data_IF_393134924112
#
_entry.id   IF_393134924112
#
_cell.length_a   1.000
_cell.length_b   1.000
_cell.length_c   1.000
_cell.angle_alpha   90.00
_cell.angle_beta   90.00
_cell.angle_gamma   90.00
#
_symmetry.space_group_name_H-M   'P 1'
#
loop_
_entity.id
_entity.type
_entity.pdbx_description
1 polymer ?
#
# COMPACT_ATOMS: atom_id res chain seq x y z
N UNK A 1 7.75 54.64 -40.29
CA UNK A 1 7.58 52.94 -40.59
C UNK A 1 7.47 52.31 -39.04
N UNK A 2 6.84 51.84 -38.66
CA UNK A 2 6.40 50.27 -38.20
C UNK A 2 5.75 49.47 -38.54
N UNK A 3 6.04 48.03 -38.98
CA UNK A 3 5.34 47.00 -39.02
C UNK A 3 5.49 46.25 -38.01
N UNK A 4 4.22 45.54 -37.14
CA UNK A 4 4.41 44.77 -36.25
C UNK A 4 4.34 43.34 -36.65
N UNK A 5 4.86 42.17 -36.60
CA UNK A 5 5.17 41.21 -36.92
C UNK A 5 4.32 40.43 -35.68
N UNK A 6 3.30 39.86 -35.87
CA UNK A 6 2.80 38.85 -35.30
C UNK A 6 3.14 37.63 -35.54
N UNK A 7 3.97 37.16 -35.48
CA UNK A 7 4.41 35.79 -35.93
C UNK A 7 5.08 35.13 -34.23
N UNK A 8 4.31 34.10 -33.23
CA UNK A 8 5.00 33.36 -32.79
C UNK A 8 3.89 32.85 -31.60
N UNK A 9 2.58 32.55 -31.91
CA UNK A 9 1.83 31.99 -31.09
C UNK A 9 1.40 30.13 -31.89
N UNK A 10 1.20 30.16 -33.14
CA UNK A 10 1.02 28.96 -33.80
C UNK A 10 1.62 27.70 -33.40
N UNK A 11 3.02 28.19 -33.49
CA UNK A 11 4.13 26.43 -33.37
C UNK A 11 4.13 26.45 -32.25
N UNK A 12 3.77 26.76 -31.02
CA UNK A 12 3.46 25.70 -29.65
C UNK A 12 2.47 25.04 -29.62
N UNK A 13 1.34 25.63 -29.94
CA UNK A 13 -0.21 24.88 -30.34
C UNK A 13 0.20 23.20 -30.90
N UNK A 14 0.51 23.42 -32.01
CA UNK A 14 0.80 22.39 -32.76
C UNK A 14 1.58 21.24 -32.30
N UNK A 15 2.73 21.79 -31.39
CA UNK A 15 3.59 20.54 -30.74
C UNK A 15 2.48 19.77 -29.37
N UNK A 16 1.86 20.41 -28.95
CA UNK A 16 1.05 20.29 -27.86
C UNK A 16 0.22 18.94 -28.39
N UNK A 17 -0.86 19.38 -29.23
CA UNK A 17 -1.30 18.58 -30.33
C UNK A 17 -0.93 16.99 -30.93
N UNK A 18 0.32 17.08 -31.08
CA UNK A 18 1.10 16.28 -31.65
C UNK A 18 1.27 15.41 -30.68
N UNK A 19 1.96 15.76 -29.34
CA UNK A 19 2.03 14.80 -28.44
C UNK A 19 1.01 14.60 -28.14
N UNK A 20 -0.14 15.03 -27.62
CA UNK A 20 -1.56 14.27 -27.45
C UNK A 20 -1.86 13.11 -28.14
N UNK A 21 -1.58 13.30 -29.13
CA UNK A 21 -2.40 12.37 -30.77
C UNK A 21 -1.00 11.50 -30.72
N UNK A 22 0.20 11.41 -30.26
CA UNK A 22 1.19 10.67 -29.82
C UNK A 22 0.88 9.15 -28.82
N UNK A 23 0.86 10.24 -27.47
CA UNK A 23 0.48 9.90 -26.64
C UNK A 23 -1.22 8.51 -26.90
N UNK A 24 -1.64 9.29 -27.06
CA UNK A 24 -3.26 8.55 -28.05
C UNK A 24 -2.90 6.77 -28.53
N UNK A 25 -2.18 6.83 -29.05
CA UNK A 25 -1.64 5.90 -30.23
C UNK A 25 -1.07 4.91 -29.58
N UNK A 26 0.00 5.76 -28.73
CA UNK A 26 0.37 4.14 -27.71
C UNK A 26 -0.15 3.85 -26.50
N UNK A 27 -1.13 4.53 -26.42
CA UNK A 27 -1.96 3.89 -25.53
C UNK A 27 -3.15 2.94 -26.16
N UNK A 28 -3.33 2.76 -27.38
CA UNK A 28 -4.33 2.28 -28.37
C UNK A 28 -3.79 0.98 -28.79
N UNK A 29 -2.10 0.99 -28.82
CA UNK A 29 -1.49 -0.26 -29.17
C UNK A 29 -1.11 -0.72 -27.79
N UNK A 30 -1.16 -0.37 -26.70
CA UNK A 30 -0.79 -0.72 -25.26
C UNK A 30 -2.52 -1.62 -25.33
N UNK A 31 -3.46 -1.02 -25.49
CA UNK A 31 -4.66 -1.73 -25.16
C UNK A 31 -4.92 -2.94 -26.16
N UNK A 32 -4.60 -3.22 -27.12
CA UNK A 32 -4.87 -4.28 -28.39
C UNK A 32 -3.76 -5.46 -27.58
N UNK A 33 -2.27 -5.10 -27.37
CA UNK A 33 -1.51 -6.20 -26.69
C UNK A 33 -2.00 -6.78 -25.26
N UNK A 34 -2.82 -5.79 -24.82
CA UNK A 34 -3.12 -6.65 -23.16
C UNK A 34 -4.19 -7.61 -23.80
N UNK A 35 -5.31 -7.36 -24.93
CA UNK A 35 -6.42 -8.01 -25.09
C UNK A 35 -5.64 -9.45 -26.02
N UNK A 36 -4.53 -9.82 -26.17
CA UNK A 36 -4.44 -10.78 -26.25
C UNK A 36 -5.22 -11.94 -25.09
N UNK A 37 -5.76 -12.59 -25.68
CA UNK A 37 -6.46 -14.13 -25.28
C UNK A 37 -5.56 -15.09 -24.68
N UNK A 38 -4.92 -15.75 -23.64
CA UNK A 38 -4.58 -17.19 -24.06
C UNK A 38 -4.79 -18.62 -24.72
N UNK A 39 -4.09 -18.64 -25.17
CA UNK A 39 -3.77 -19.90 -26.33
C UNK A 39 -4.43 -21.21 -26.02
N UNK A 40 -5.42 -21.70 -26.06
CA UNK A 40 -5.92 -23.16 -25.54
C UNK A 40 -4.75 -24.02 -25.45
N UNK A 41 -4.80 -24.53 -24.13
CA UNK A 41 -3.71 -25.66 -24.09
C UNK A 41 -4.14 -26.88 -24.58
N UNK A 42 -3.35 -27.61 -25.83
CA UNK A 42 -3.67 -29.08 -26.14
C UNK A 42 -3.79 -30.07 -25.24
N UNK A 43 -5.08 -30.44 -24.92
CA UNK A 43 -5.91 -31.62 -24.31
C UNK A 43 -5.64 -32.38 -25.17
N UNK A 44 -4.81 -33.38 -25.20
CA UNK A 44 -4.64 -34.98 -25.83
C UNK A 44 -3.51 -35.56 -24.60
N UNK A 45 -4.09 -36.67 -24.29
CA UNK A 45 -3.43 -38.04 -23.49
C UNK A 45 -4.27 -38.78 -23.88
N UNK A 46 -4.44 -39.89 -25.23
CA UNK A 46 -5.25 -40.99 -25.05
C UNK A 46 -4.94 -41.90 -23.36
N UNK A 47 -6.09 -42.61 -22.96
CA UNK A 47 -5.73 -43.15 -21.83
C UNK A 47 -6.01 -44.72 -22.68
N UNK A 48 -4.92 -45.49 -22.68
CA UNK A 48 -4.73 -46.38 -23.05
C UNK A 48 -5.38 -47.83 -22.41
N UNK A 49 -6.63 -48.50 -22.74
CA UNK A 49 -7.87 -49.11 -21.96
C UNK A 49 -6.92 -50.22 -22.03
N UNK A 50 -6.22 -50.87 -20.71
CA UNK A 50 -5.76 -52.02 -20.78
C UNK A 50 -6.86 -52.87 -20.65
N UNK A 51 -7.39 -53.97 -21.54
CA UNK A 51 -7.79 -55.06 -20.89
C UNK A 51 -6.87 -55.71 -19.99
N UNK A 52 -7.61 -56.27 -18.88
CA UNK A 52 -7.09 -57.04 -17.46
C UNK A 52 -7.92 -58.68 -18.50
N UNK A 53 -6.93 -59.41 -18.17
CA UNK A 53 -7.35 -60.59 -18.10
C UNK A 53 -6.43 -61.19 -16.85
N UNK A 54 -7.21 -62.07 -16.44
CA UNK A 54 -7.36 -62.65 -14.96
C UNK A 54 -6.09 -63.13 -14.37
N UNK A 55 -5.42 -63.54 -13.13
CA UNK A 55 -4.43 -63.20 -12.33
C UNK A 55 -3.37 -64.57 -12.43
N UNK A 56 -1.85 -63.95 -12.64
CA UNK A 56 -0.86 -64.70 -12.65
C UNK A 56 -0.19 -64.36 -11.53
N UNK A 57 -0.52 -64.87 -10.22
CA UNK A 57 0.42 -65.13 -8.71
C UNK A 57 1.76 -63.78 -9.15
N UNK A 58 2.47 -63.25 -8.83
CA UNK A 58 3.76 -62.55 -9.29
C UNK A 58 4.35 -62.18 -7.45
N UNK A 59 5.34 -63.20 -7.37
CA UNK A 59 5.55 -62.50 -5.96
C UNK A 59 5.84 -60.70 -5.62
N UNK A 60 5.71 -60.94 -4.31
CA UNK A 60 5.48 -59.46 -3.77
C UNK A 60 7.17 -58.85 -3.78
N UNK A 61 7.13 -57.71 -4.08
CA UNK A 61 7.71 -56.47 -4.70
C UNK A 61 8.28 -56.04 -3.29
N UNK A 62 9.54 -56.22 -2.43
CA UNK A 62 9.68 -55.13 -1.44
C UNK A 62 9.53 -53.42 -1.61
N UNK A 63 8.64 -52.98 -1.25
CA UNK A 63 8.47 -51.76 -1.24
C UNK A 63 9.19 -50.61 -0.59
N UNK A 64 10.60 -50.07 -1.80
CA UNK A 64 11.41 -49.10 -1.36
C UNK A 64 10.92 -48.53 -0.15
N UNK A 65 11.85 -47.72 0.90
CA UNK A 65 12.50 -47.49 1.77
C UNK A 65 11.73 -45.94 1.64
N UNK A 66 10.75 -45.02 2.25
CA UNK A 66 10.23 -43.96 2.03
C UNK A 66 11.02 -42.74 2.42
N UNK A 67 11.43 -42.20 1.54
CA UNK A 67 12.89 -41.39 1.26
C UNK A 67 12.06 -40.07 2.53
N UNK A 68 13.49 -40.05 3.39
CA UNK A 68 13.42 -39.48 4.66
C UNK A 68 12.88 -37.86 4.37
N UNK A 69 11.75 -37.44 4.83
CA UNK A 69 11.66 -35.92 4.20
C UNK A 69 12.42 -35.47 4.97
N UNK A 70 13.28 -34.46 3.89
CA UNK A 70 14.66 -33.97 4.14
C UNK A 70 14.13 -32.41 5.21
N UNK A 71 14.66 -31.75 5.85
CA UNK A 71 14.37 -30.84 7.14
C UNK A 71 14.04 -29.55 6.11
N UNK A 72 12.48 -28.96 6.14
CA UNK A 72 12.00 -27.82 5.53
C UNK A 72 13.05 -26.59 5.54
N UNK A 73 14.00 -26.32 4.92
CA UNK A 73 14.78 -25.38 4.55
C UNK A 73 14.33 -24.09 6.09
N UNK A 74 15.17 -23.70 7.23
CA UNK A 74 14.73 -22.95 7.89
C UNK A 74 14.73 -21.19 7.10
N UNK A 75 13.67 -20.39 7.26
CA UNK A 75 13.04 -19.32 6.58
C UNK A 75 14.17 -18.06 7.23
N UNK A 76 14.84 -17.52 6.06
CA UNK A 76 15.43 -16.25 5.91
C UNK A 76 14.98 -15.04 7.16
N UNK A 77 16.21 -14.58 8.02
CA UNK A 77 15.35 -13.80 8.79
C UNK A 77 14.80 -12.52 7.90
N UNK A 78 14.95 -12.37 6.67
CA UNK A 78 14.13 -11.08 5.98
C UNK A 78 12.35 -11.92 5.36
N UNK A 79 12.51 -13.16 4.91
CA UNK A 79 11.31 -13.57 4.96
C UNK A 79 10.75 -14.11 6.09
N UNK A 80 11.18 -14.15 6.87
CA UNK A 80 10.27 -14.01 8.52
C UNK A 80 10.02 -12.61 8.94
N UNK A 81 10.57 -11.61 8.64
CA UNK A 81 9.97 -10.23 8.59
C UNK A 81 8.66 -9.50 7.70
N UNK A 82 9.02 -10.58 6.42
CA UNK A 82 8.43 -10.43 5.38
C UNK A 82 6.39 -11.19 5.83
N UNK A 83 6.63 -12.42 6.54
CA UNK A 83 5.51 -12.72 6.95
C UNK A 83 5.00 -11.98 7.97
N UNK A 84 5.94 -11.46 9.23
CA UNK A 84 5.09 -11.15 10.06
C UNK A 84 4.64 -9.82 9.75
N UNK A 85 5.02 -8.97 9.01
CA UNK A 85 4.65 -7.80 8.46
C UNK A 85 3.32 -8.15 7.81
N UNK A 86 3.27 -9.08 6.97
CA UNK A 86 1.71 -9.62 5.95
C UNK A 86 0.81 -9.97 7.14
N UNK A 87 1.36 -10.69 7.96
CA UNK A 87 0.41 -11.00 9.39
C UNK A 87 -0.37 -9.89 9.83
N UNK A 88 0.52 -8.84 10.16
CA UNK A 88 0.50 -7.60 10.78
C UNK A 88 -0.84 -6.70 10.00
N UNK A 89 -0.31 -6.91 8.56
CA UNK A 89 -1.55 -6.37 7.85
C UNK A 89 -2.55 -6.74 7.60
N UNK A 90 -2.92 -8.03 7.71
CA UNK A 90 -3.86 -8.78 7.67
C UNK A 90 -4.42 -8.29 8.56
N UNK A 91 -4.08 -8.41 10.13
CA UNK A 91 -4.79 -7.85 11.46
C UNK A 91 -5.61 -6.91 11.41
N UNK A 92 -4.62 -5.62 10.87
CA UNK A 92 -4.90 -4.48 10.90
C UNK A 92 -6.17 -4.60 9.53
N UNK A 93 -6.44 -4.72 8.53
CA UNK A 93 -7.32 -5.23 7.60
C UNK A 93 -8.88 -4.99 8.08
N UNK A 94 -8.91 -5.96 8.66
CA UNK A 94 -10.61 -6.09 9.71
C UNK A 94 -10.76 -5.17 9.99
N UNK A 95 -9.98 -4.26 10.50
CA UNK A 95 -10.48 -2.70 10.73
C UNK A 95 -10.45 -1.88 10.02
N UNK A 96 -9.79 -1.87 9.51
CA UNK A 96 -9.58 -0.63 8.06
C UNK A 96 -10.27 -0.75 6.76
N UNK A 97 -10.93 -1.75 6.09
CA UNK A 97 -12.04 -1.89 5.53
C UNK A 97 -13.13 -1.32 5.92
N UNK A 98 -13.85 -1.45 6.26
CA UNK A 98 -14.64 -0.67 7.08
C UNK A 98 -15.12 1.01 7.35
N UNK A 99 -13.83 1.43 7.44
CA UNK A 99 -13.88 2.23 7.85
C UNK A 99 -13.22 3.03 6.53
N UNK A 100 -12.47 2.18 5.52
CA UNK A 100 -12.42 3.35 4.11
C UNK A 100 -13.50 3.12 2.96
N UNK A 101 -14.00 1.82 3.05
CA UNK A 101 -14.96 1.22 2.31
C UNK A 101 -16.69 2.10 2.05
N UNK A 102 -16.44 2.82 3.17
CA UNK A 102 -17.81 3.99 2.96
C UNK A 102 -17.34 5.50 2.07
N UNK A 103 -15.96 5.43 1.88
CA UNK A 103 -15.30 6.69 1.37
C UNK A 103 -14.63 6.41 0.37
N UNK A 104 -15.10 6.76 -1.07
CA UNK A 104 -14.67 6.14 -2.51
C UNK A 104 -12.81 6.56 -2.30
N UNK A 105 -12.19 7.75 -1.87
CA UNK A 105 -11.22 8.43 -2.10
C UNK A 105 -9.94 7.93 -0.97
N UNK A 106 -10.60 7.10 0.09
CA UNK A 106 -9.69 6.75 0.79
C UNK A 106 -9.94 4.98 1.14
N UNK A 107 -10.78 4.66 0.05
CA UNK A 107 -10.59 3.43 -0.24
C UNK A 107 -9.76 3.04 -1.43
N UNK A 108 -9.46 4.14 -1.81
CA UNK A 108 -8.78 4.10 -3.70
C UNK A 108 -6.97 4.06 -2.86
N UNK A 109 -7.06 5.12 -1.80
CA UNK A 109 -5.94 4.87 -0.99
C UNK A 109 -5.73 4.23 0.05
N UNK A 110 -6.59 3.14 0.47
CA UNK A 110 -6.31 1.75 0.75
C UNK A 110 -5.86 0.40 -0.33
N UNK A 111 -6.54 0.82 -1.35
CA UNK A 111 -6.39 -0.04 -2.07
C UNK A 111 -4.69 0.16 -2.48
N UNK A 112 -4.59 1.84 -3.03
CA UNK A 112 -2.86 1.91 -3.16
C UNK A 112 -2.27 1.06 -2.19
N UNK A 113 -1.92 1.19 -0.92
CA UNK A 113 -0.44 1.55 0.02
C UNK A 113 -1.09 -0.51 -0.03
N UNK A 114 -1.91 -0.89 0.05
CA UNK A 114 -1.68 -2.40 -0.19
C UNK A 114 -1.00 -3.17 -1.59
N UNK A 115 -1.44 -2.59 -1.97
CA UNK A 115 -0.70 -2.88 -3.82
C UNK A 115 0.73 -2.42 -4.30
N UNK A 116 1.37 -1.42 -3.17
CA UNK A 116 2.50 -0.83 -3.04
C UNK A 116 3.46 -2.04 -2.67
N UNK A 117 4.57 -1.86 -3.27
CA UNK A 117 5.85 -3.00 -3.25
C UNK A 117 6.51 -2.09 -2.03
N UNK A 118 7.46 -3.05 -1.38
CA UNK A 118 8.13 -2.14 -0.16
C UNK A 118 9.47 -1.61 -0.83
N UNK A 119 9.81 -0.48 -0.15
CA UNK A 119 11.12 0.23 -0.74
C UNK A 119 11.96 -0.02 0.57
N UNK A 120 12.29 -1.63 0.92
CA UNK A 120 13.17 -1.15 2.33
C UNK A 120 13.84 0.05 2.79
N UNK A 121 14.42 0.38 2.36
CA UNK A 121 15.55 1.49 3.11
C UNK A 121 14.71 2.70 3.05
N UNK A 122 13.63 2.64 2.53
CA UNK A 122 12.88 4.57 2.86
C UNK A 122 12.11 3.64 3.79
N UNK A 123 10.91 2.58 3.58
CA UNK A 123 9.94 2.04 4.50
C UNK A 123 10.05 1.79 6.25
N UNK A 124 11.66 1.02 6.00
CA UNK A 124 12.17 1.28 7.65
C UNK A 124 12.63 2.47 8.00
N UNK A 125 13.07 3.37 7.59
CA UNK A 125 13.37 4.63 7.60
C UNK A 125 11.91 5.44 7.92
N UNK A 126 11.39 5.45 7.52
CA UNK A 126 9.62 6.13 7.26
C UNK A 126 8.94 5.41 8.70
N UNK A 127 8.97 4.54 8.66
CA UNK A 127 7.86 3.77 9.69
C UNK A 127 8.90 4.16 11.39
N UNK A 128 10.35 4.15 10.96
CA UNK A 128 11.29 4.59 12.53
C UNK A 128 10.41 6.12 12.66
N UNK A 129 10.86 7.02 11.83
CA UNK A 129 10.38 8.73 11.68
C UNK A 129 9.08 8.66 12.19
N UNK A 130 7.93 8.18 11.75
CA UNK A 130 6.43 8.47 12.00
C UNK A 130 6.42 7.69 13.57
N UNK A 131 6.82 6.68 14.02
CA UNK A 131 6.48 6.10 15.12
C UNK A 131 6.96 6.66 16.15
N UNK A 132 8.35 7.45 16.05
CA UNK A 132 9.16 8.28 16.81
C UNK A 132 7.72 9.35 16.89
N UNK A 133 7.87 10.14 15.68
CA UNK A 133 6.54 11.67 15.87
C UNK A 133 5.34 11.15 16.57
N UNK A 134 3.95 10.00 16.29
CA UNK A 134 3.33 9.77 16.83
C UNK A 134 3.91 9.69 18.76
N UNK A 135 4.37 8.99 18.78
CA UNK A 135 4.96 8.65 20.14
C UNK A 135 4.97 9.63 20.85
N UNK A 136 5.41 10.85 20.56
CA UNK A 136 5.06 12.34 21.08
C UNK A 136 3.92 12.80 20.81
N UNK A 137 2.60 12.52 20.49
CA UNK A 137 1.64 13.40 20.20
C UNK A 137 1.26 13.30 21.92
N UNK A 138 0.53 13.97 22.17
CA UNK A 138 -0.80 14.52 23.30
C UNK A 138 -1.69 13.05 23.04
N UNK A 139 -2.16 12.27 23.82
CA UNK A 139 -2.83 11.26 23.66
C UNK A 139 -2.65 9.83 23.17
N UNK A 140 -1.04 9.31 23.10
CA UNK A 140 -0.75 8.68 22.39
C UNK A 140 -0.87 7.73 23.48
N UNK A 141 -0.70 8.44 24.47
CA UNK A 141 -0.71 7.15 25.83
C UNK A 141 -1.64 6.21 26.17
N UNK A 142 -2.84 6.79 25.64
CA UNK A 142 -4.48 6.30 25.49
C UNK A 142 -4.70 4.97 24.40
N UNK A 143 -3.51 4.73 23.45
CA UNK A 143 -3.59 4.11 22.76
C UNK A 143 -3.54 2.49 22.98
N UNK A 144 -4.58 1.55 22.88
CA UNK A 144 -4.39 0.26 22.93
C UNK A 144 -3.88 -0.61 22.80
N UNK A 145 -2.66 -0.30 21.83
CA UNK A 145 -1.68 -1.02 21.40
C UNK A 145 -0.73 0.36 20.37
N UNK A 146 0.59 -0.52 19.82
CA UNK A 146 1.84 -0.03 19.33
C UNK A 146 1.00 0.88 18.04
N UNK A 147 0.94 2.04 17.76
CA UNK A 147 0.78 2.59 16.63
C UNK A 147 1.20 1.43 15.22
N UNK A 148 0.54 0.67 14.43
CA UNK A 148 0.99 -0.08 13.32
C UNK A 148 1.04 0.76 12.08
N UNK A 149 2.45 0.95 11.37
CA UNK A 149 2.77 1.61 10.15
C UNK A 149 3.17 0.80 9.34
N UNK A 150 2.33 0.99 7.97
CA UNK A 150 3.42 0.23 7.07
C UNK A 150 3.63 1.37 6.08
N UNK A 151 4.88 1.47 5.48
CA UNK A 151 5.26 2.13 4.33
C UNK A 151 5.63 1.26 2.76
N UNK A 152 5.01 1.45 1.62
CA UNK A 152 5.30 0.94 0.43
C UNK A 152 6.28 1.77 -0.07
N UNK A 153 6.55 2.02 -1.41
CA UNK A 153 7.21 2.92 -2.30
C UNK A 153 7.14 4.25 -2.34
N UNK A 154 5.85 4.78 -1.87
CA UNK A 154 5.66 6.00 -1.97
C UNK A 154 4.40 6.45 -1.18
N UNK A 155 3.70 5.38 -0.42
CA UNK A 155 2.81 6.03 0.48
C UNK A 155 3.03 4.71 2.07
N UNK A 156 2.57 5.47 3.06
CA UNK A 156 2.67 4.96 3.97
C UNK A 156 0.83 4.79 4.84
N UNK A 157 0.84 3.96 5.10
CA UNK A 157 -0.88 3.47 6.19
C UNK A 157 -0.16 3.67 7.37
N UNK A 158 -1.42 4.22 7.90
CA UNK A 158 -0.92 4.60 9.91
C UNK A 158 -2.23 4.24 10.39
N UNK A 159 -1.76 3.43 11.26
CA UNK A 159 -3.36 3.00 12.05
C UNK A 159 -3.13 2.55 13.36
N UNK A 160 -4.07 3.18 14.41
CA UNK A 160 -4.10 2.94 15.75
C UNK A 160 -5.38 2.47 16.33
N UNK A 161 -5.95 2.27 17.56
CA UNK A 161 -7.29 2.02 18.35
C UNK A 161 -6.67 2.51 19.72
N UNK A 162 -8.07 2.97 19.95
CA UNK A 162 -8.38 3.80 21.51
C UNK A 162 -9.60 2.35 21.80
N UNK A 163 -9.24 2.08 22.93
CA UNK A 163 -10.46 1.10 23.48
C UNK A 163 -10.87 1.21 24.66
N UNK A 164 -12.34 1.04 24.70
CA UNK A 164 -13.45 1.55 25.43
C UNK A 164 -13.41 3.80 26.00
N UNK A 165 -13.25 3.85 24.66
CA UNK A 165 -13.75 5.30 24.90
C UNK A 165 -14.99 6.13 25.24
N UNK A 166 -16.20 5.00 24.68
CA UNK A 166 -17.00 5.24 25.16
C UNK A 166 -17.66 5.10 26.62
N UNK A 167 -16.77 4.53 27.18
CA UNK A 167 -16.87 3.54 29.14
C UNK A 167 -16.22 4.52 29.47
N UNK A 168 -15.06 5.85 29.33
CA UNK A 168 -14.52 6.12 29.91
C UNK A 168 -14.15 8.04 29.15
N UNK A 169 -14.66 8.53 30.36
CA UNK A 169 -14.24 10.17 30.01
C UNK A 169 -12.97 10.76 29.96
N UNK A 170 -11.70 10.37 30.38
CA UNK A 170 -10.42 10.27 30.55
C UNK A 170 -10.05 9.45 28.81
N UNK A 171 -10.32 8.59 28.81
CA UNK A 171 -9.49 8.47 27.68
C UNK A 171 -10.93 8.78 26.05
N UNK A 172 -11.95 9.77 26.45
CA UNK A 172 -12.17 10.37 25.12
C UNK A 172 -11.78 11.57 25.20
N UNK A 173 -11.49 12.34 26.50
CA UNK A 173 -10.59 13.53 26.43
C UNK A 173 -9.33 13.66 25.56
N UNK A 174 -8.70 12.28 25.56
CA UNK A 174 -7.36 11.72 25.58
C UNK A 174 -7.55 11.62 23.52
N UNK A 175 -8.35 10.71 23.37
CA UNK A 175 -9.00 10.45 21.74
C UNK A 175 -8.83 11.93 20.97
N UNK A 176 -9.38 12.27 21.68
CA UNK A 176 -10.01 13.82 21.38
C UNK A 176 -8.88 14.58 21.28
N UNK A 177 -7.97 14.85 21.74
CA UNK A 177 -6.17 15.47 21.89
C UNK A 177 -5.30 14.71 20.99
N UNK A 178 -5.31 13.53 20.92
CA UNK A 178 -4.29 12.55 19.62
C UNK A 178 -4.95 12.97 18.60
N UNK A 179 -6.47 13.28 18.22
CA UNK A 179 -6.92 13.48 17.14
C UNK A 179 -6.52 14.70 16.47
N UNK A 180 -6.83 15.98 17.15
CA UNK A 180 -6.58 16.87 17.23
C UNK A 180 -5.30 17.04 17.16
N UNK A 181 -4.14 16.91 17.52
CA UNK A 181 -2.68 17.16 17.45
C UNK A 181 -2.03 16.11 16.73
N UNK A 182 -2.94 15.24 15.51
CA UNK A 182 -2.10 14.38 14.77
C UNK A 182 -2.37 15.17 13.55
N UNK A 183 -3.71 15.92 13.59
CA UNK A 183 -4.69 15.98 12.03
C UNK A 183 -4.46 17.69 12.11
N UNK A 184 -4.05 18.74 12.96
CA UNK A 184 -4.01 19.77 12.86
C UNK A 184 -2.54 20.33 12.05
N UNK A 185 -2.84 21.94 11.86
CA UNK A 185 -2.04 22.51 10.96
C UNK A 185 -0.23 21.98 11.00
N UNK A 186 -0.52 22.40 12.43
CA UNK A 186 1.55 22.69 12.52
C UNK A 186 2.17 21.00 12.83
N UNK A 187 1.34 20.21 13.04
CA UNK A 187 1.47 18.57 12.71
C UNK A 187 1.60 18.49 11.13
N UNK A 188 0.56 18.83 10.16
CA UNK A 188 0.80 18.74 9.28
C UNK A 188 2.28 19.38 8.20
N UNK A 189 2.31 20.67 8.88
CA UNK A 189 3.42 21.60 8.34
C UNK A 189 4.91 20.48 8.83
N UNK A 190 4.91 20.25 10.13
CA UNK A 190 5.77 19.44 10.56
C UNK A 190 6.15 17.96 9.94
N UNK A 191 5.35 17.18 9.54
CA UNK A 191 5.00 15.95 8.49
C UNK A 191 6.06 16.50 7.50
N UNK A 192 5.40 17.62 6.62
CA UNK A 192 5.59 18.11 5.68
C UNK A 192 7.68 18.16 5.86
N UNK A 193 7.85 19.16 6.42
CA UNK A 193 9.15 19.81 6.63
C UNK A 193 10.00 17.75 6.62
N UNK A 194 9.35 16.86 7.31
CA UNK A 194 10.12 15.57 7.54
C UNK A 194 9.68 14.59 5.68
N UNK A 195 9.25 15.38 5.11
CA UNK A 195 8.99 15.06 3.38
C UNK A 195 7.84 13.90 3.47
N UNK A 196 6.65 14.33 4.41
CA UNK A 196 5.29 13.70 4.26
C UNK A 196 4.48 14.42 3.56
N UNK A 197 3.59 13.65 2.96
CA UNK A 197 2.47 14.81 2.93
C UNK A 197 0.86 14.25 3.52
N UNK A 198 -0.15 14.68 3.99
CA UNK A 198 -1.08 13.95 4.45
C UNK A 198 -2.43 13.96 3.22
N UNK A 199 -2.64 12.80 3.13
CA UNK A 199 -3.36 12.37 1.50
C UNK A 199 -4.94 12.22 2.21
N UNK A 200 -5.08 11.46 3.35
CA UNK A 200 -6.08 11.51 3.93
C UNK A 200 -6.69 10.60 5.15
N UNK A 201 -7.21 10.79 5.83
CA UNK A 201 -7.32 10.40 7.21
C UNK A 201 -9.01 10.04 7.58
N UNK A 202 -9.17 9.12 8.29
CA UNK A 202 -10.43 8.29 8.29
C UNK A 202 -10.65 7.86 10.10
N UNK A 203 -11.64 7.95 10.79
CA UNK A 203 -11.58 7.84 12.64
C UNK A 203 -13.31 6.88 12.41
N UNK A 204 -13.49 5.97 12.99
CA UNK A 204 -14.68 5.29 13.66
C UNK A 204 -14.83 4.98 14.88
N UNK A 205 -15.92 6.00 15.11
CA UNK A 205 -16.44 5.72 16.78
C UNK A 205 -17.63 4.41 16.31
N UNK A 206 -16.77 3.13 16.99
CA UNK A 206 -17.92 2.28 17.35
C UNK A 206 -18.83 2.16 18.39
N UNK A 207 -20.08 2.18 18.44
CA UNK A 207 -20.94 3.02 19.30
C UNK A 207 -20.08 1.47 20.52
N UNK A 208 -20.11 2.23 21.76
CA UNK A 208 -19.88 1.42 23.10
C UNK A 208 -18.27 0.43 22.90
N UNK A 209 -17.40 0.68 21.71
CA UNK A 209 -16.54 0.10 21.70
C UNK A 209 -15.06 0.49 21.56
N UNK A 210 -14.84 0.53 20.64
CA UNK A 210 -13.19 0.88 20.30
C UNK A 210 -13.32 2.27 18.89
N UNK A 211 -12.50 3.43 18.95
CA UNK A 211 -11.91 4.29 18.27
C UNK A 211 -11.20 3.74 17.36
N UNK A 212 -10.74 3.83 16.04
CA UNK A 212 -9.99 2.99 15.32
C UNK A 212 -9.92 4.05 13.94
N UNK A 213 -8.60 4.17 13.81
CA UNK A 213 -8.19 5.50 12.77
C UNK A 213 -7.45 4.83 11.56
N UNK A 214 -7.29 5.50 10.99
CA UNK A 214 -6.28 5.62 9.20
C UNK A 214 -5.70 6.33 8.81
N UNK A 215 -4.74 6.36 8.94
CA UNK A 215 -4.02 8.33 7.89
C UNK A 215 -3.01 7.19 6.94
N UNK A 216 -3.25 8.29 5.68
CA UNK A 216 -2.60 8.09 4.60
C UNK A 216 -1.46 8.83 4.57
N UNK A 217 -0.23 8.83 4.53
CA UNK A 217 1.11 9.72 3.93
C UNK A 217 1.74 9.12 2.92
N UNK A 218 1.78 10.60 1.81
CA UNK A 218 2.17 10.19 0.94
C UNK A 218 3.69 10.78 1.02
N UNK A 219 4.95 9.87 0.59
CA UNK A 219 6.28 10.42 0.42
C UNK A 219 6.36 11.67 -0.69
N UNK A 220 6.83 12.78 -0.17
CA UNK A 220 7.01 13.78 -0.64
C UNK A 220 8.08 13.70 -1.33
N UNK A 221 8.42 14.67 -2.34
CA UNK A 221 9.99 14.55 -3.49
C UNK A 221 10.58 15.31 -2.37
N UNK A 222 12.03 15.72 -1.87
CA UNK A 222 12.77 16.51 -1.42
C UNK A 222 12.05 17.65 -2.29
N UNK A 223 11.95 18.41 -0.88
CA UNK A 223 12.15 20.29 -1.68
C UNK A 223 13.26 20.50 -2.07
N UNK A 224 13.56 20.45 -3.19
CA UNK A 224 14.63 21.28 -3.99
C UNK A 224 14.48 22.63 -3.94
N UNK A 225 15.45 23.33 -2.83
CA UNK A 225 15.82 24.72 -2.86
C UNK A 225 16.06 25.67 -4.15
N UNK A 226 15.84 24.34 -5.06
CA UNK A 226 16.85 25.44 -5.96
C UNK A 226 15.74 26.08 -7.24
N UNK A 227 14.95 27.08 -6.58
CA UNK A 227 14.76 28.51 -7.57
C UNK A 227 14.05 29.51 -6.45
N UNK A 228 14.84 29.84 -5.29
CA UNK A 228 14.06 31.49 -5.42
C UNK A 228 15.12 32.46 -5.93
N UNK A 229 15.28 32.08 -7.22
CA UNK A 229 16.31 32.78 -7.66
C UNK A 229 15.70 34.50 -7.22
N UNK A 230 16.47 34.84 -6.35
CA UNK A 230 16.64 36.61 -6.25
C UNK A 230 15.88 37.80 -7.09
N UNK A 231 14.54 37.94 -7.06
CA UNK A 231 14.59 39.34 -7.04
C UNK A 231 15.25 40.38 -6.18
N UNK A 232 15.78 41.15 -6.63
CA UNK A 232 16.27 42.18 -6.06
C UNK A 232 14.91 43.44 -6.41
#
# INVERSE_FOLDING_TARGET
MSRFRIVGAGMMLGKIFAAVAALMAIMGIFYLALKREPSPVPTDREVPVIHADAPKRVPAIATPPSPTPLPSPIPSPEEQADTARRASLQAVSADVLPLVDRFGEHLALYRRARAERRDEAWAAKSEAQLRQFYSQAPGHRTLSGPITINCGTTLCEVFGRHENVAANRDARDDMVDFSNSISNMAAIESLAGQGYRMMGTSSSNRDGQDTVFVLYLQRAAPFSYATQGHFR
#
